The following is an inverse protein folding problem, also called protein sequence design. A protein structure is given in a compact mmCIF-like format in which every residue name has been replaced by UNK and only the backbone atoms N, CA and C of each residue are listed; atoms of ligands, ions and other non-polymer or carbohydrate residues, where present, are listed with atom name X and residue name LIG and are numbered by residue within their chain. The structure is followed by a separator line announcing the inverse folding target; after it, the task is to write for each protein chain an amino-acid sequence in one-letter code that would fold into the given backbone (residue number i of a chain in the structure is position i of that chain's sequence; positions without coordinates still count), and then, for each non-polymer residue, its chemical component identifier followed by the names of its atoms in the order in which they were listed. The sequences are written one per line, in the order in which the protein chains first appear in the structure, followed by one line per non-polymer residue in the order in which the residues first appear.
data_IF_621962914037
#
_entry.id   IF_621962914037
#
_cell.length_a   1.000
_cell.length_b   1.000
_cell.length_c   1.000
_cell.angle_alpha   90.00
_cell.angle_beta   90.00
_cell.angle_gamma   90.00
#
_symmetry.space_group_name_H-M   'P 1'
#
loop_
_entity.id
_entity.type
_entity.pdbx_description
1 polymer ?
#
# COMPACT_ATOMS: atom_id res chain seq x y z
N UNK A 1 2.09 5.13 -21.59
CA UNK A 1 3.36 3.56 -21.79
C UNK A 1 4.36 3.75 -21.14
N UNK A 2 5.09 5.04 -20.84
CA UNK A 2 6.39 5.48 -19.65
C UNK A 2 6.13 5.03 -18.50
N UNK A 3 4.70 5.57 -18.40
CA UNK A 3 4.70 5.79 -16.70
C UNK A 3 4.41 4.48 -15.92
N UNK A 4 3.67 3.09 -16.44
CA UNK A 4 3.89 2.07 -15.76
C UNK A 4 5.01 1.55 -15.53
N UNK A 5 5.54 1.56 -16.82
CA UNK A 5 7.09 0.62 -17.07
C UNK A 5 7.90 1.24 -15.73
N UNK A 6 7.70 2.71 -15.33
CA UNK A 6 8.73 3.51 -14.37
C UNK A 6 8.46 3.52 -12.92
N UNK A 7 6.91 3.01 -12.80
CA UNK A 7 6.32 2.78 -11.59
C UNK A 7 6.38 1.50 -11.60
N UNK A 8 6.72 -0.16 -12.32
CA UNK A 8 7.27 -1.41 -12.09
C UNK A 8 8.25 -1.29 -11.53
N UNK A 9 9.23 -0.47 -12.48
CA UNK A 9 10.54 -0.10 -11.67
C UNK A 9 10.66 0.32 -10.35
N UNK A 10 10.19 1.24 -9.90
CA UNK A 10 10.26 2.03 -8.56
C UNK A 10 9.65 0.66 -7.69
N UNK A 11 9.05 0.07 -8.07
CA UNK A 11 7.98 -1.29 -7.42
C UNK A 11 9.10 -2.31 -7.13
N UNK A 12 9.84 -3.44 -8.07
CA UNK A 12 11.12 -3.68 -8.29
C UNK A 12 12.24 -3.31 -7.42
N UNK A 13 12.31 -2.24 -7.73
CA UNK A 13 12.95 -1.47 -6.06
C UNK A 13 12.84 -1.31 -4.57
N UNK A 14 11.35 -1.48 -4.64
CA UNK A 14 10.64 -1.21 -3.80
C UNK A 14 11.12 -2.71 -2.78
N UNK A 15 10.43 -4.08 -3.62
CA UNK A 15 10.74 -5.33 -3.93
C UNK A 15 11.50 -5.92 -3.09
N UNK A 16 12.70 -5.29 -3.93
CA UNK A 16 14.52 -5.43 -3.39
C UNK A 16 14.74 -5.00 -2.20
N UNK A 17 15.45 -5.74 -1.32
CA UNK A 17 16.70 -5.46 0.01
C UNK A 17 16.18 -4.04 0.27
N UNK A 18 16.03 -4.71 1.68
CA UNK A 18 15.83 -3.65 3.04
C UNK A 18 14.85 -2.30 2.77
N UNK A 19 14.02 -2.15 3.37
CA UNK A 19 13.28 -0.85 2.88
C UNK A 19 13.81 0.66 3.83
N UNK A 20 13.79 0.99 2.50
CA UNK A 20 14.83 2.79 2.76
C UNK A 20 14.11 3.78 2.69
N UNK A 21 14.62 4.47 3.31
CA UNK A 21 14.03 6.18 3.94
C UNK A 21 13.02 6.42 2.57
N UNK A 22 14.00 6.72 1.63
CA UNK A 22 13.86 7.01 0.25
C UNK A 22 12.30 6.23 -0.51
N UNK A 23 12.22 4.46 -0.35
CA UNK A 23 11.52 3.71 -0.53
C UNK A 23 9.90 3.92 0.16
N UNK A 24 10.31 4.36 1.73
CA UNK A 24 9.18 4.68 2.38
C UNK A 24 8.38 6.09 2.10
N UNK A 25 9.06 7.16 1.66
CA UNK A 25 8.85 8.35 0.90
C UNK A 25 8.15 8.06 -0.15
N UNK A 26 8.49 7.49 -0.83
CA UNK A 26 7.34 6.74 -2.62
C UNK A 26 6.34 6.26 -1.84
N UNK A 27 6.18 5.39 -1.03
CA UNK A 27 4.61 4.76 -0.60
C UNK A 27 3.95 6.11 -0.02
N UNK A 28 4.56 6.69 1.13
CA UNK A 28 3.66 8.10 1.59
C UNK A 28 2.79 8.77 0.45
N UNK A 29 3.45 8.84 -0.68
CA UNK A 29 3.66 9.64 -1.96
C UNK A 29 1.95 9.40 -2.51
N UNK A 30 2.28 7.69 -2.75
CA UNK A 30 1.31 6.92 -3.44
C UNK A 30 0.06 7.13 -2.72
N UNK A 31 0.46 6.82 -1.41
CA UNK A 31 -0.90 6.57 0.06
C UNK A 31 -1.53 7.71 -0.10
N UNK A 32 -0.93 9.23 0.11
CA UNK A 32 -1.63 10.68 0.12
C UNK A 32 -2.21 10.70 -1.87
N UNK A 33 -1.70 10.03 -3.13
CA UNK A 33 -2.61 9.87 -4.07
C UNK A 33 -3.55 9.31 -3.51
N UNK A 34 -3.32 7.92 -3.67
CA UNK A 34 -4.61 6.96 -3.03
C UNK A 34 -6.38 8.20 -2.12
N UNK A 35 -5.55 8.70 -1.40
CA UNK A 35 -6.45 9.73 -0.30
C UNK A 35 -7.17 10.92 -0.72
N UNK A 36 -6.60 11.46 -1.74
CA UNK A 36 -7.02 12.33 -3.12
C UNK A 36 -8.04 11.77 -4.03
N UNK A 37 -7.39 11.12 -4.15
CA UNK A 37 -7.91 9.88 -5.69
C UNK A 37 -9.65 10.10 -5.60
N UNK A 38 -10.24 9.58 -4.68
CA UNK A 38 -12.02 9.72 -4.58
C UNK A 38 -12.46 11.33 -5.20
N UNK A 39 -11.54 12.04 -4.43
CA UNK A 39 -11.87 13.66 -4.89
C UNK A 39 -11.67 13.89 -6.40
N UNK A 40 -10.24 13.85 -7.15
CA UNK A 40 -9.81 13.36 -8.41
C UNK A 40 -10.74 12.82 -9.19
N UNK A 41 -11.21 11.80 -8.88
CA UNK A 41 -11.69 10.59 -9.75
C UNK A 41 -12.64 11.19 -10.81
N UNK A 42 -12.71 11.79 -11.32
CA UNK A 42 -13.39 12.43 -12.79
C UNK A 42 -12.55 11.21 -14.06
N UNK A 43 -13.08 11.25 -15.36
CA UNK A 43 -13.05 10.86 -16.37
C UNK A 43 -11.90 10.77 -17.16
N UNK A 44 -10.71 11.77 -16.72
CA UNK A 44 -9.42 12.92 -16.93
C UNK A 44 -8.73 11.27 -16.68
N UNK A 45 -8.39 10.86 -15.57
CA UNK A 45 -7.68 10.21 -14.81
C UNK A 45 -8.19 8.19 -14.55
N UNK A 46 -8.96 7.90 -15.75
CA UNK A 46 -8.79 6.37 -15.83
C UNK A 46 -7.68 5.75 -15.76
N UNK A 47 -7.06 6.50 -16.48
CA UNK A 47 -5.41 5.67 -16.81
C UNK A 47 -4.75 5.69 -15.17
N UNK A 48 -4.74 6.64 -14.21
CA UNK A 48 -4.19 6.88 -12.79
C UNK A 48 -5.07 5.65 -12.12
N UNK A 49 -6.27 5.58 -12.60
CA UNK A 49 -6.96 4.27 -11.64
C UNK A 49 -6.64 3.20 -11.82
N UNK A 50 -6.31 2.67 -13.33
CA UNK A 50 -5.87 1.34 -13.82
C UNK A 50 -4.07 1.24 -13.53
N UNK A 51 -3.55 2.53 -13.27
CA UNK A 51 -2.18 2.49 -12.41
C UNK A 51 -2.23 1.87 -10.88
N UNK A 52 -3.25 2.51 -10.29
CA UNK A 52 -3.19 2.14 -9.24
C UNK A 52 -3.55 0.55 -8.80
N UNK A 53 -4.45 0.16 -9.45
CA UNK A 53 -4.78 -1.33 -9.26
C UNK A 53 -3.80 -2.13 -9.57
N UNK A 54 -2.80 -1.92 -10.34
CA UNK A 54 -1.71 -2.80 -11.07
C UNK A 54 -0.78 -2.64 -9.42
N UNK A 55 -0.75 -1.88 -9.38
CA UNK A 55 -0.04 -1.37 -8.09
C UNK A 55 -0.53 -2.01 -6.96
N UNK A 56 -1.67 -2.02 -6.54
CA UNK A 56 -2.69 -2.96 -5.42
C UNK A 56 -2.35 -4.50 -5.61
N UNK A 57 -2.21 -4.65 -6.90
CA UNK A 57 -1.91 -6.22 -6.55
C UNK A 57 -0.49 -6.54 -6.57
N UNK A 58 0.35 -6.03 -7.20
CA UNK A 58 2.12 -5.80 -6.87
C UNK A 58 1.95 -5.89 -5.04
N UNK A 59 1.73 -4.75 -4.64
CA UNK A 59 1.93 -4.64 -3.02
C UNK A 59 1.30 -6.31 -2.07
N UNK A 60 -0.23 -6.74 -3.41
CA UNK A 60 -0.28 -7.77 -2.30
C UNK A 60 0.83 -8.64 -2.18
N UNK A 61 1.44 -8.79 -3.63
CA UNK A 61 2.15 -9.86 -3.54
C UNK A 61 3.59 -9.44 -3.08
N UNK A 62 4.14 -8.59 -2.60
CA UNK A 62 4.82 -8.03 -1.41
C UNK A 62 4.76 -8.26 0.02
N UNK A 63 3.40 -8.10 0.35
CA UNK A 63 2.71 -8.57 2.01
C UNK A 63 2.94 -10.36 2.02
N UNK A 64 2.62 -11.13 0.84
CA UNK A 64 2.53 -12.19 0.84
C UNK A 64 4.14 -12.87 1.03
N UNK A 65 5.22 -11.93 -0.04
CA UNK A 65 6.52 -12.63 0.56
C UNK A 65 7.32 -12.43 2.04
N UNK A 66 7.61 -13.87 1.97
CA UNK A 66 8.34 -14.11 3.61
C UNK A 66 8.89 -12.95 4.14
N UNK A 67 10.08 -12.09 2.92
CA UNK A 67 11.05 -11.01 3.67
C UNK A 67 9.65 -9.40 3.91
N UNK A 68 8.94 -9.87 3.78
CA UNK A 68 7.71 -8.47 4.55
C UNK A 68 8.03 -8.80 5.90
N UNK A 69 7.91 -9.95 6.58
CA UNK A 69 7.71 -10.06 7.84
C UNK A 69 9.46 -9.38 8.32
N UNK A 70 10.13 -9.36 8.08
CA UNK A 70 12.09 -9.03 8.38
C UNK A 70 11.60 -7.80 8.50
N UNK A 71 10.54 -6.56 7.88
CA UNK A 71 10.94 -5.66 7.61
C UNK A 71 10.53 -4.45 9.53
N UNK A 72 10.71 -3.46 9.73
CA UNK A 72 10.14 -2.96 10.81
C UNK A 72 8.56 -2.67 10.79
N UNK A 73 8.35 -3.27 12.46
CA UNK A 73 6.68 -3.15 12.34
C UNK A 73 5.98 -1.55 11.51
N UNK A 74 6.74 -0.46 11.71
CA UNK A 74 6.60 1.00 11.49
C UNK A 74 6.73 0.77 9.43
N UNK A 75 7.49 0.24 9.09
CA UNK A 75 7.42 -0.71 7.98
C UNK A 75 6.12 -1.10 7.35
N UNK A 76 5.73 -2.31 7.73
CA UNK A 76 5.03 -3.44 7.38
C UNK A 76 4.00 -2.36 8.28
N UNK A 77 3.63 -1.67 8.36
CA UNK A 77 2.25 -1.14 8.55
C UNK A 77 2.32 0.58 7.92
N UNK A 78 2.93 1.03 7.47
CA UNK A 78 3.20 1.89 6.33
C UNK A 78 2.55 1.43 4.91
N UNK A 79 2.97 0.01 4.60
CA UNK A 79 2.83 -0.73 3.63
C UNK A 79 1.35 -1.37 3.85
N UNK A 80 1.18 -2.00 4.74
CA UNK A 80 -0.50 -2.49 5.04
C UNK A 80 -1.59 -1.17 4.83
N UNK A 81 -0.80 -0.51 5.59
CA UNK A 81 -2.11 1.48 5.66
C UNK A 81 -2.45 1.90 4.23
N UNK A 82 -1.52 1.46 2.95
CA UNK A 82 -1.28 1.73 1.53
C UNK A 82 -2.34 0.67 0.99
N UNK A 83 -2.18 -0.33 1.23
CA UNK A 83 -2.69 -1.83 1.16
C UNK A 83 -4.38 -1.50 1.10
N UNK A 84 -5.29 -1.22 2.84
CA UNK A 84 -6.30 -0.89 2.58
C UNK A 84 -6.48 0.18 1.92
N UNK A 85 -5.89 1.23 2.25
CA UNK A 85 -6.32 3.20 1.52
C UNK A 85 -6.77 2.05 -0.42
N UNK A 86 -5.75 1.69 -0.63
CA UNK A 86 -6.25 1.73 -2.51
C UNK A 86 -7.08 0.20 -2.31
N UNK A 87 -7.86 -0.19 -1.51
CA UNK A 87 -9.12 -1.51 -1.31
C UNK A 87 -10.36 -0.24 -1.45
N UNK A 88 -10.36 0.71 -0.59
CA UNK A 88 -11.53 1.67 -0.67
C UNK A 88 -11.32 2.55 -1.52
N UNK A 89 -10.12 2.96 -1.47
CA UNK A 89 -9.97 4.36 -3.07
C UNK A 89 -10.81 3.83 -3.98
N UNK A 90 -10.20 2.74 -4.37
CA UNK A 90 -10.13 2.03 -6.13
C UNK A 90 -11.60 1.30 -6.20
N UNK A 91 -12.32 0.87 -4.85
CA UNK A 91 -13.42 -0.07 -4.96
C UNK A 91 -13.06 -1.20 -5.53
N UNK A 92 -12.30 -1.74 -4.64
CA UNK A 92 -11.45 -3.12 -4.96
C UNK A 92 -12.64 -3.95 -4.21
N UNK A 93 -12.85 -4.85 -4.74
CA UNK A 93 -13.83 -5.98 -3.70
C UNK A 93 -12.64 -6.83 -3.17
N UNK A 94 -13.19 -6.74 -1.40
CA UNK A 94 -12.55 -6.81 -0.35
C UNK A 94 -12.56 -8.91 -0.88
N UNK A 95 -11.47 -9.46 -0.57
CA UNK A 95 -11.34 -10.74 -0.21
C UNK A 95 -11.14 -11.39 0.88
N UNK A 96 -11.08 -12.82 1.06
CA UNK A 96 -10.73 -13.79 2.01
C UNK A 96 -9.48 -12.86 3.01
N UNK A 97 -8.30 -13.04 1.66
CA UNK A 97 -7.30 -12.74 2.84
C UNK A 97 -7.37 -11.53 3.04
N UNK A 98 -7.95 -10.50 2.47
CA UNK A 98 -7.85 -8.99 3.16
C UNK A 98 -8.74 -8.95 4.76
N UNK A 99 -9.60 -10.08 4.74
CA UNK A 99 -9.91 -10.52 6.30
C UNK A 99 -8.71 -10.83 7.07
N UNK A 100 -7.74 -11.72 6.54
CA UNK A 100 -6.94 -11.89 7.30
C UNK A 100 -5.82 -11.15 7.66
N UNK A 101 -5.67 -10.31 6.91
CA UNK A 101 -4.64 -9.08 7.03
C UNK A 101 -5.08 -8.00 7.39
N UNK A 102 -6.67 -7.89 7.86
CA UNK A 102 -7.32 -7.13 8.89
C UNK A 102 -7.36 -7.38 10.32
N UNK A 103 -6.99 -8.74 10.28
CA UNK A 103 -6.81 -9.47 12.35
C UNK A 103 -5.34 -9.14 12.27
N UNK A 104 -4.82 -9.39 11.53
CA UNK A 104 -2.82 -8.78 10.85
C UNK A 104 -2.34 -7.53 11.70
N UNK A 105 -3.56 -6.71 10.88
CA UNK A 105 -3.41 -4.89 11.02
C UNK A 105 -3.70 -4.73 12.60
N UNK A 106 -5.08 -5.94 13.31
CA UNK A 106 -5.75 -4.77 14.49
C UNK A 106 -4.81 -5.57 15.79
N UNK A 107 -4.21 -6.57 15.43
CA UNK A 107 -2.80 -7.06 16.54
C UNK A 107 -1.75 -6.67 16.29
N UNK A 108 -1.24 -5.70 15.20
CA UNK A 108 -0.12 -4.63 15.36
C UNK A 108 -0.79 -3.65 16.32
N UNK A 109 -2.06 -3.05 15.69
CA UNK A 109 -2.46 -1.97 16.43
C UNK A 109 -2.51 -1.68 17.80
N UNK A 110 -2.85 -3.37 18.33
CA UNK A 110 -3.13 -3.77 20.01
C UNK A 110 -1.93 -3.56 20.83
N UNK A 111 -0.82 -4.16 20.03
CA UNK A 111 0.14 -4.16 20.65
C UNK A 111 1.05 -2.85 20.96
N UNK A 112 0.69 -2.07 19.30
CA UNK A 112 1.79 -0.54 19.56
C UNK A 112 0.82 0.40 20.58
N UNK A 113 0.91 0.74 21.69
CA UNK A 113 0.37 1.91 22.55
C UNK A 113 0.27 3.16 21.98
N UNK A 114 1.49 3.38 20.68
CA UNK A 114 1.49 5.10 19.88
C UNK A 114 0.13 4.97 19.28
N UNK A 115 -0.51 4.04 18.92
CA UNK A 115 -1.25 4.11 17.68
C UNK A 115 -2.65 4.21 18.62
N UNK A 116 -2.66 3.89 20.02
CA UNK A 116 -4.27 3.72 20.74
C UNK A 116 -4.40 5.85 20.80
N UNK A 117 -3.64 6.63 20.80
CA UNK A 117 -3.78 8.06 20.78
C UNK A 117 -4.17 8.49 19.61
N UNK A 118 -4.40 7.99 18.45
CA UNK A 118 -4.92 8.44 17.48
C UNK A 118 -6.56 8.37 17.01
N UNK A 119 -7.42 9.33 18.14
CA UNK A 119 -8.94 9.09 18.12
C UNK A 119 -9.50 10.50 18.77
#
# INVERSE_FOLDING_TARGET
MDLSRKLKTVFHDLLNYEMSSKKLQRIYIIYYTLVAFPIIDGPTYHFLRKILIELHGLIQKYIENPLFNHLSLENQFSVIQYYFKSLSALNIQVSHQDEQMTEGLSSMLSQNQWLSNIN
#
